data_IF_166626007415
#
_entry.id   IF_166626007415
#
_cell.length_a   1.000
_cell.length_b   1.000
_cell.length_c   1.000
_cell.angle_alpha   90.00
_cell.angle_beta   90.00
_cell.angle_gamma   90.00
#
_symmetry.space_group_name_H-M   'P 1'
#
loop_
_entity.id
_entity.type
_entity.pdbx_description
1 polymer ?
#
# COMPACT_ATOMS: atom_id res chain seq x y z
N UNK A 1 -15.39 -4.11 -2.18
CA UNK A 1 -14.25 -4.01 -2.85
C UNK A 1 -12.68 -4.42 -1.95
N UNK A 2 -11.69 -3.91 -2.70
CA UNK A 2 -10.40 -4.75 -1.61
C UNK A 2 -9.88 -3.43 -0.91
N UNK A 3 -8.30 -3.18 -1.10
CA UNK A 3 -7.88 -2.15 -0.66
C UNK A 3 -7.67 -1.04 -1.22
N UNK A 4 -8.26 0.13 -0.42
CA UNK A 4 -8.72 1.48 -1.30
C UNK A 4 -7.32 2.36 -2.48
N UNK A 5 -6.04 2.06 -1.50
CA UNK A 5 -4.32 2.23 -1.98
C UNK A 5 -3.43 0.79 -1.92
N UNK A 6 -3.56 0.32 -2.21
CA UNK A 6 -2.31 -0.85 -2.05
C UNK A 6 -0.63 -0.87 -2.48
N UNK A 7 -0.14 -0.63 -1.64
CA UNK A 7 1.80 -0.06 -2.30
C UNK A 7 2.23 -1.57 -2.57
N UNK A 8 3.25 -1.70 -3.62
CA UNK A 8 3.61 -3.25 -3.84
C UNK A 8 5.03 -2.43 -4.47
N UNK A 9 5.81 -4.20 -4.23
CA UNK A 9 6.84 -3.80 -5.16
C UNK A 9 7.21 -5.29 -5.26
N UNK A 10 6.43 -5.84 -6.54
CA UNK A 10 6.69 -7.04 -6.72
C UNK A 10 6.69 -8.51 -6.41
N UNK A 11 6.65 -9.64 -7.20
CA UNK A 11 6.56 -11.10 -6.25
C UNK A 11 8.27 -11.19 -6.68
N UNK A 12 8.31 -12.18 -5.74
CA UNK A 12 9.86 -13.11 -5.34
C UNK A 12 10.56 -13.24 -6.92
N UNK A 13 9.92 -13.62 -7.60
CA UNK A 13 10.65 -13.73 -9.00
C UNK A 13 10.91 -12.53 -10.05
N UNK A 14 10.00 -11.42 -9.73
CA UNK A 14 10.26 -10.45 -10.46
C UNK A 14 11.66 -9.79 -9.78
N UNK A 15 11.50 -9.82 -8.27
CA UNK A 15 12.80 -8.81 -7.58
C UNK A 15 14.24 -9.58 -8.00
N UNK A 16 14.21 -10.84 -8.58
CA UNK A 16 15.39 -11.37 -9.29
C UNK A 16 15.78 -10.86 -10.19
N UNK A 17 15.03 -10.91 -11.20
CA UNK A 17 15.47 -9.99 -12.91
C UNK A 17 15.04 -8.29 -12.92
N UNK A 18 14.23 -8.08 -12.11
CA UNK A 18 13.20 -6.46 -12.05
C UNK A 18 13.28 -5.79 -10.69
N UNK A 19 14.82 -6.40 -9.98
CA UNK A 19 14.36 -5.95 -8.57
C UNK A 19 14.07 -3.92 -8.83
N UNK A 20 12.99 -3.71 -8.28
CA UNK A 20 12.36 -2.16 -8.36
C UNK A 20 11.77 -2.30 -6.91
N UNK A 21 12.32 -1.20 -5.92
CA UNK A 21 11.97 -0.55 -4.72
C UNK A 21 10.48 0.16 -5.54
N UNK A 22 9.89 0.51 -3.97
CA UNK A 22 8.44 1.18 -4.17
C UNK A 22 8.95 2.27 -3.06
N UNK A 23 9.51 3.43 -3.23
CA UNK A 23 10.22 4.40 -2.37
C UNK A 23 9.09 5.44 -2.35
N UNK A 24 9.36 6.56 -1.32
CA UNK A 24 8.94 7.88 -1.45
C UNK A 24 7.47 8.45 -1.81
N UNK A 25 6.40 7.40 -1.47
CA UNK A 25 4.91 7.13 -1.91
C UNK A 25 4.35 8.51 -0.76
N UNK A 26 3.27 9.34 -1.07
CA UNK A 26 2.40 9.93 -0.69
C UNK A 26 1.15 10.61 -0.37
N UNK A 27 0.48 9.72 -0.18
CA UNK A 27 -0.98 9.51 0.04
C UNK A 27 -1.66 10.50 0.55
N UNK A 28 -2.27 11.60 0.32
CA UNK A 28 -2.77 12.81 1.26
C UNK A 28 -3.84 13.28 0.78
N UNK A 29 -5.07 13.86 1.19
CA UNK A 29 -5.98 14.79 1.24
C UNK A 29 -7.29 13.87 0.47
N UNK A 30 -7.20 12.31 1.04
CA UNK A 30 -7.76 11.66 0.18
C UNK A 30 -9.30 11.14 1.26
N UNK A 31 -10.43 10.66 0.53
CA UNK A 31 -11.74 10.16 1.44
C UNK A 31 -11.65 8.73 0.96
N UNK A 32 -11.03 7.92 1.76
CA UNK A 32 -10.65 6.21 1.56
C UNK A 32 -12.29 5.89 1.78
N UNK A 33 -13.27 5.80 1.21
CA UNK A 33 -14.52 4.71 1.28
C UNK A 33 -14.40 3.24 1.62
N UNK A 34 -15.67 2.58 1.90
CA UNK A 34 -15.61 0.92 1.87
C UNK A 34 -14.19 0.03 1.31
N UNK A 35 -13.28 -0.07 2.27
CA UNK A 35 -12.79 -1.73 1.05
C UNK A 35 -11.69 -2.31 3.07
N UNK A 36 -11.28 -3.49 2.07
CA UNK A 36 -10.74 -4.39 3.07
C UNK A 36 -9.62 -3.38 4.08
N UNK A 37 -9.12 -2.61 3.42
CA UNK A 37 -7.80 -1.66 4.06
C UNK A 37 -7.73 0.01 3.35
N UNK A 38 -8.36 0.82 4.23
CA UNK A 38 -7.69 2.18 3.52
C UNK A 38 -6.09 2.69 2.70
N UNK A 39 -5.07 2.11 3.68
CA UNK A 39 -3.97 2.06 2.75
C UNK A 39 -3.32 0.88 3.44
N UNK A 40 -2.87 -0.57 2.22
CA UNK A 40 -2.26 -1.36 2.57
C UNK A 40 -0.97 -1.35 1.60
N UNK A 41 0.71 -1.89 2.32
CA UNK A 41 1.70 -2.41 2.18
C UNK A 41 1.55 -4.02 1.89
N UNK A 42 1.93 -4.37 1.04
CA UNK A 42 1.68 -5.88 0.07
C UNK A 42 0.77 -5.90 -0.66
N UNK A 43 0.61 -7.46 -0.23
CA UNK A 43 1.33 -8.49 0.13
C UNK A 43 2.64 -8.97 -0.76
N UNK A 44 2.78 -8.46 -2.13
CA UNK A 44 3.68 -8.62 -2.80
C UNK A 44 4.78 -7.72 -2.42
N UNK A 45 5.44 -7.46 -2.08
CA UNK A 45 6.28 -6.35 -1.19
C UNK A 45 8.34 -7.39 -1.17
N UNK A 46 8.25 -8.14 -2.59
CA UNK A 46 9.55 -8.58 -2.44
C UNK A 46 10.97 -7.60 -3.19
N UNK A 47 10.24 -6.55 -4.05
CA UNK A 47 11.38 -5.54 -4.22
C UNK A 47 12.09 -4.50 -2.85
N UNK A 48 10.33 -4.74 -1.75
CA UNK A 48 11.19 -3.65 -0.67
C UNK A 48 10.06 -2.27 -0.89
N UNK A 49 9.39 -2.06 0.05
CA UNK A 49 8.58 -0.86 0.49
C UNK A 49 9.18 0.57 1.50
N UNK A 50 9.58 1.67 1.23
CA UNK A 50 9.66 2.85 2.12
C UNK A 50 9.57 4.27 2.01
N UNK A 51 9.37 4.51 2.62
CA UNK A 51 9.40 6.13 2.52
C UNK A 51 7.57 6.15 2.18
N UNK A 52 6.32 5.69 2.88
CA UNK A 52 5.17 5.98 2.86
C UNK A 52 4.82 6.88 3.78
N UNK A 53 4.28 7.92 3.33
CA UNK A 53 3.43 9.05 4.09
C UNK A 53 2.11 9.36 3.58
N UNK A 54 1.36 9.02 4.78
CA UNK A 54 -0.26 9.12 5.10
C UNK A 54 -0.66 10.07 5.72
N UNK A 55 -0.95 11.27 5.30
CA UNK A 55 -1.73 12.20 5.95
C UNK A 55 -2.78 12.94 5.69
N UNK A 56 -3.74 13.80 6.68
CA UNK A 56 -5.08 14.25 6.08
C UNK A 56 -5.82 13.65 4.70
N UNK A 57 -5.75 12.22 5.27
CA UNK A 57 -7.20 11.28 5.16
C UNK A 57 -8.42 11.45 5.65
N UNK A 58 -9.49 11.00 5.32
CA UNK A 58 -10.68 10.30 5.48
C UNK A 58 -10.65 8.69 5.25
N UNK A 59 -10.71 7.97 6.85
CA UNK A 59 -10.79 6.30 6.56
C UNK A 59 -12.64 6.12 6.68
N UNK A 60 -13.19 6.38 5.70
CA UNK A 60 -14.83 5.89 5.99
C UNK A 60 -14.88 4.65 5.93
N UNK A 61 -15.44 3.90 6.82
CA UNK A 61 -15.80 2.72 6.46
C UNK A 61 -15.19 1.40 6.17
N UNK A 62 -14.02 1.58 6.67
CA UNK A 62 -12.88 0.32 5.81
C UNK A 62 -12.67 -0.33 6.87
N UNK A 63 -12.54 -1.68 6.65
CA UNK A 63 -12.05 -2.76 7.22
C UNK A 63 -10.84 -2.31 8.23
N UNK A 64 -9.63 -1.84 7.87
CA UNK A 64 -8.75 -1.69 8.28
C UNK A 64 -7.96 -0.39 7.85
N UNK A 65 -7.15 0.49 8.73
CA UNK A 65 -6.95 1.88 8.37
C UNK A 65 -5.48 1.69 7.32
N UNK A 66 -4.83 0.99 8.17
CA UNK A 66 -3.17 0.79 7.65
C UNK A 66 -3.00 -1.07 8.12
N UNK A 67 -2.83 -1.10 7.02
CA UNK A 67 -2.87 -2.56 6.85
C UNK A 67 -0.83 -2.95 6.17
N UNK A 68 -0.35 -3.90 6.62
CA UNK A 68 0.94 -4.44 5.88
C UNK A 68 0.69 -6.16 6.46
N UNK A 69 1.23 -6.49 4.93
CA UNK A 69 0.97 -7.93 4.49
C UNK A 69 2.14 -8.45 3.73
N UNK A 70 2.90 -9.28 3.69
CA UNK A 70 3.79 -9.95 3.06
C UNK A 70 3.69 -11.27 2.80
#
# INVERSE_FOLDING_TARGET
GDDCVAVKSGKYYMALNHYKKTENVVVRNCGLNRGHGSVTVGSECSGGVSGVRVSRCIFDSTDRGLRIKT
#
